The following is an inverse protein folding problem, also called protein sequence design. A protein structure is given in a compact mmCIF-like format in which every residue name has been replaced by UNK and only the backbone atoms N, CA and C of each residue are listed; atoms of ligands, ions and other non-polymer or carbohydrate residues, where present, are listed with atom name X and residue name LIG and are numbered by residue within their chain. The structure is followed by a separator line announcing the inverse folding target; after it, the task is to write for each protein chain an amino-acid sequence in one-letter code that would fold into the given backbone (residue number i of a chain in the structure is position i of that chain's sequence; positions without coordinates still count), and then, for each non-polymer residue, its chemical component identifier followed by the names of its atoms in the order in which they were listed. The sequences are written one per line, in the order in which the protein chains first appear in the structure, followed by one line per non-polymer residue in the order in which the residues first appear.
data_IF_461033252326
#
_entry.id   IF_461033252326
#
_cell.length_a   1.000
_cell.length_b   1.000
_cell.length_c   1.000
_cell.angle_alpha   90.00
_cell.angle_beta   90.00
_cell.angle_gamma   90.00
#
_symmetry.space_group_name_H-M   'P 1'
#
loop_
_entity.id
_entity.type
_entity.pdbx_description
1 polymer ?
#
# COMPACT_ATOMS: atom_id res chain seq x y z
N UNK A 1 -7.72 -10.84 -3.29
CA UNK A 1 -6.98 -11.20 -2.34
C UNK A 1 -6.28 -10.14 -2.17
N UNK A 2 -6.21 -9.26 -0.78
CA UNK A 2 -4.68 -8.65 -1.00
C UNK A 2 -3.80 -9.51 -0.62
N UNK A 3 -2.67 -8.67 -0.57
CA UNK A 3 -1.04 -9.40 0.00
C UNK A 3 0.24 -8.30 0.02
N UNK A 4 0.71 -8.16 1.28
CA UNK A 4 1.34 -6.94 1.22
C UNK A 4 3.04 -7.06 1.10
N UNK A 5 3.46 -6.60 -0.18
CA UNK A 5 4.48 -6.48 -0.37
C UNK A 5 6.02 -5.75 -0.01
N UNK A 6 7.33 -6.20 1.19
CA UNK A 6 7.83 -5.21 1.93
C UNK A 6 6.67 -4.84 2.97
N UNK A 7 7.97 -4.57 3.91
CA UNK A 7 7.72 -4.75 5.40
C UNK A 7 7.76 -5.31 5.86
N UNK A 8 9.03 -6.00 7.18
CA UNK A 8 8.88 -7.29 7.80
C UNK A 8 10.17 -6.75 8.81
N UNK A 9 9.93 -6.41 9.98
CA UNK A 9 10.12 -6.84 11.24
C UNK A 9 9.87 -8.38 12.19
N UNK A 10 9.65 -8.99 10.67
CA UNK A 10 9.25 -10.49 11.47
C UNK A 10 10.22 -11.39 10.71
N UNK A 11 11.23 -11.73 11.03
CA UNK A 11 11.99 -12.75 10.87
C UNK A 11 12.38 -13.72 9.35
N UNK A 12 12.52 -13.08 8.23
CA UNK A 12 12.68 -13.72 7.00
C UNK A 12 11.88 -14.67 6.35
N UNK A 13 11.04 -14.94 6.71
CA UNK A 13 10.11 -16.06 6.22
C UNK A 13 8.81 -15.96 5.37
N UNK A 14 9.22 -14.59 4.88
CA UNK A 14 7.54 -13.46 4.38
C UNK A 14 7.61 -14.45 2.65
N UNK A 15 8.68 -14.27 1.99
CA UNK A 15 8.42 -14.81 0.58
C UNK A 15 7.92 -16.07 0.52
N UNK A 16 8.30 -17.26 1.36
CA UNK A 16 7.36 -18.37 1.88
C UNK A 16 6.49 -18.54 2.21
N UNK A 17 5.75 -17.50 3.26
CA UNK A 17 4.28 -17.48 3.14
C UNK A 17 3.75 -16.84 2.26
N UNK A 18 4.43 -16.00 1.33
CA UNK A 18 3.54 -15.26 0.06
C UNK A 18 3.20 -16.14 -1.09
N UNK A 19 4.13 -16.80 -1.16
CA UNK A 19 4.27 -17.83 -1.62
C UNK A 19 2.78 -18.89 -1.54
N UNK A 20 2.77 -19.47 -0.42
CA UNK A 20 2.02 -20.43 0.19
C UNK A 20 0.64 -19.81 -0.05
N UNK A 21 0.67 -18.81 0.27
CA UNK A 21 -0.75 -17.75 -0.05
C UNK A 21 -1.26 -17.38 -1.62
N UNK A 22 -0.66 -17.22 -2.44
CA UNK A 22 -0.78 -17.35 -3.79
C UNK A 22 -1.11 -18.52 -4.02
N UNK A 23 -0.32 -19.73 -3.89
CA UNK A 23 -0.10 -21.34 -4.53
C UNK A 23 -1.61 -21.43 -4.04
N UNK A 24 -2.23 -21.37 -2.65
CA UNK A 24 -3.65 -21.74 -2.32
C UNK A 24 -4.49 -20.78 -3.92
N UNK A 25 -4.36 -19.66 -3.73
CA UNK A 25 -5.50 -19.07 -4.41
C UNK A 25 -5.40 -19.99 -6.20
N UNK A 26 -4.52 -19.57 -6.67
CA UNK A 26 -4.27 -19.96 -8.07
C UNK A 26 -4.25 -21.65 -7.82
N UNK A 27 -4.10 -22.43 -6.85
CA UNK A 27 -4.86 -24.26 -6.91
C UNK A 27 -6.21 -24.09 -6.81
N UNK A 28 -6.95 -23.40 -5.86
CA UNK A 28 -8.37 -23.20 -5.77
C UNK A 28 -8.96 -22.79 -6.94
N UNK A 29 -8.57 -21.95 -7.57
CA UNK A 29 -9.14 -21.49 -9.28
C UNK A 29 -8.52 -22.38 -10.07
N UNK A 30 -7.89 -23.11 -9.70
CA UNK A 30 -7.68 -23.94 -11.22
C UNK A 30 -8.74 -25.55 -10.97
N UNK A 31 -8.55 -25.73 -9.78
CA UNK A 31 -9.61 -26.85 -9.16
C UNK A 31 -11.04 -26.65 -9.51
N UNK A 32 -11.05 -24.93 -9.68
CA UNK A 32 -12.65 -24.64 -9.65
C UNK A 32 -13.45 -24.30 -8.42
N UNK A 33 -12.95 -24.56 -7.12
CA UNK A 33 -13.33 -24.85 -6.00
C UNK A 33 -14.19 -23.56 -5.09
N UNK A 34 -13.91 -22.58 -5.65
CA UNK A 34 -13.89 -21.41 -5.44
C UNK A 34 -15.50 -20.62 -6.03
N UNK A 35 -16.18 -20.32 -5.13
CA UNK A 35 -18.23 -19.92 -5.35
C UNK A 35 -17.77 -18.35 -5.87
N UNK A 36 -16.69 -17.46 -6.28
CA UNK A 36 -15.87 -16.97 -6.80
C UNK A 36 -14.64 -16.38 -7.40
N UNK A 37 -14.72 -15.63 -8.35
CA UNK A 37 -13.56 -15.63 -8.82
C UNK A 37 -11.98 -14.57 -7.80
N UNK A 38 -10.91 -15.49 -7.45
CA UNK A 38 -10.39 -15.16 -6.32
C UNK A 38 -8.87 -14.37 -7.94
N UNK A 39 -8.83 -12.97 -7.63
CA UNK A 39 -7.69 -12.29 -8.13
C UNK A 39 -6.57 -11.62 -7.10
N UNK A 40 -5.73 -11.32 -7.85
CA UNK A 40 -4.35 -11.02 -6.69
C UNK A 40 -3.99 -9.30 -6.96
N UNK A 41 -4.28 -8.89 -5.72
CA UNK A 41 -3.78 -7.46 -5.34
C UNK A 41 -2.47 -7.46 -4.44
N UNK A 42 -1.59 -7.03 -5.15
CA UNK A 42 -0.38 -6.77 -4.13
C UNK A 42 -0.26 -5.21 -3.68
N UNK A 43 0.05 -5.41 -2.61
CA UNK A 43 -0.22 -3.59 -1.50
C UNK A 43 1.73 -3.52 -1.20
N UNK A 44 2.32 -3.22 -2.07
CA UNK A 44 3.68 -3.19 -2.02
C UNK A 44 4.19 -1.65 -1.47
N UNK A 45 5.16 -1.84 -0.29
CA UNK A 45 5.65 -1.22 0.41
C UNK A 45 6.66 -0.67 0.10
N UNK A 46 6.71 0.87 -0.59
CA UNK A 46 7.58 1.61 -1.09
C UNK A 46 9.04 1.94 -0.13
N UNK A 47 8.91 2.07 1.32
CA UNK A 47 10.42 2.22 1.71
C UNK A 47 10.92 1.07 2.44
N UNK A 48 10.91 0.02 1.69
CA UNK A 48 11.88 -1.34 1.75
C UNK A 48 12.29 -1.91 0.64
N UNK A 49 13.73 -2.30 0.82
CA UNK A 49 15.01 -2.64 -0.26
C UNK A 49 14.09 -3.91 -0.94
N UNK A 50 13.47 -5.04 0.24
CA UNK A 50 12.91 -6.07 -1.04
C UNK A 50 11.52 -5.90 -1.27
N UNK A 51 10.86 -4.80 -1.46
CA UNK A 51 9.99 -4.45 -1.99
C UNK A 51 9.53 -4.62 -3.74
N UNK A 52 10.45 -4.25 -4.39
CA UNK A 52 10.82 -4.05 -5.87
C UNK A 52 11.41 -5.43 -6.62
N UNK A 53 12.15 -6.59 -5.41
CA UNK A 53 13.04 -7.39 -5.85
C UNK A 53 11.34 -8.59 -5.53
N UNK A 54 10.82 -8.23 -4.72
CA UNK A 54 9.31 -9.45 -4.38
C UNK A 54 8.35 -9.22 -5.55
N UNK A 55 7.63 -7.49 -5.92
CA UNK A 55 6.76 -7.62 -6.49
C UNK A 55 7.63 -8.33 -8.08
N UNK A 56 8.64 -8.08 -8.68
CA UNK A 56 9.21 -9.02 -9.66
C UNK A 56 8.96 -10.11 -9.63
N UNK A 57 9.21 -10.92 -8.60
CA UNK A 57 9.19 -12.18 -8.67
C UNK A 57 7.83 -12.95 -8.61
N UNK A 58 6.59 -11.34 -8.26
CA UNK A 58 5.71 -11.93 -8.04
C UNK A 58 4.22 -11.65 -9.56
N UNK A 59 4.99 -10.72 -10.52
CA UNK A 59 4.06 -10.21 -11.31
C UNK A 59 4.16 -10.82 -12.16
N UNK A 60 4.17 -12.37 -12.34
CA UNK A 60 4.23 -13.33 -13.30
C UNK A 60 3.34 -13.95 -13.19
N UNK A 61 2.72 -13.55 -12.04
CA UNK A 61 1.52 -14.23 -11.58
C UNK A 61 0.01 -14.25 -12.06
N UNK A 62 -0.71 -15.04 -13.07
CA UNK A 62 -2.13 -14.82 -13.94
C UNK A 62 -3.14 -14.05 -13.47
N UNK A 63 -3.27 -14.87 -11.69
CA UNK A 63 -4.23 -13.61 -11.05
C UNK A 63 -3.84 -12.37 -10.54
N UNK A 64 -3.03 -12.20 -10.70
CA UNK A 64 -2.29 -10.13 -10.55
C UNK A 64 -3.41 -9.51 -11.03
N UNK A 65 -4.23 -8.55 -10.36
CA UNK A 65 -4.72 -7.65 -11.53
C UNK A 65 -4.83 -6.28 -10.84
N UNK A 66 -4.15 -5.86 -9.63
CA UNK A 66 -4.07 -5.01 -8.87
C UNK A 66 -2.76 -4.31 -8.07
N UNK A 67 -1.85 -3.52 -8.33
CA UNK A 67 -0.95 -3.25 -7.61
C UNK A 67 -1.39 -1.79 -6.40
N UNK A 68 -1.51 -1.68 -5.49
CA UNK A 68 -1.01 -0.96 -4.88
C UNK A 68 0.22 -0.51 -4.10
N UNK A 69 0.46 1.17 -4.51
CA UNK A 69 1.70 1.73 -4.41
C UNK A 69 1.25 2.64 -3.12
N UNK A 70 2.15 1.56 -1.75
CA UNK A 70 1.96 2.70 -0.52
C UNK A 70 3.72 3.10 -0.08
N UNK A 71 3.42 4.17 1.16
CA UNK A 71 4.32 5.04 2.20
C UNK A 71 3.72 5.30 3.20
N UNK A 72 3.95 3.96 4.01
CA UNK A 72 3.96 4.41 5.50
C UNK A 72 5.10 5.02 6.33
N UNK A 73 5.63 5.60 5.38
CA UNK A 73 7.11 6.37 6.94
C UNK A 73 6.14 8.00 7.41
N UNK A 74 6.83 8.13 8.11
CA UNK A 74 6.75 9.44 8.91
C UNK A 74 6.40 10.59 8.29
N UNK A 75 5.43 10.98 8.06
CA UNK A 75 4.92 12.36 7.29
C UNK A 75 4.08 11.98 6.15
N UNK A 76 3.81 11.05 5.76
CA UNK A 76 3.37 10.66 4.40
C UNK A 76 2.13 10.00 4.73
N UNK A 77 1.23 10.64 3.70
CA UNK A 77 -0.23 9.54 3.26
C UNK A 77 -0.85 9.29 4.50
N UNK A 78 -0.90 8.45 5.11
CA UNK A 78 -1.57 7.35 6.49
C UNK A 78 -1.29 8.62 7.54
N UNK A 79 0.17 8.87 7.74
CA UNK A 79 0.64 9.26 9.19
C UNK A 79 1.43 10.73 8.83
N UNK A 80 0.72 11.59 7.74
CA UNK A 80 0.54 13.11 7.51
C UNK A 80 0.63 13.74 9.08
N UNK A 81 0.06 12.91 9.78
CA UNK A 81 0.79 13.69 11.12
C UNK A 81 1.61 12.83 12.16
N UNK A 82 2.96 13.38 12.53
CA UNK A 82 3.40 12.82 13.03
C UNK A 82 3.46 12.17 14.76
N UNK A 83 2.34 13.01 15.48
CA UNK A 83 1.85 12.50 16.49
C UNK A 83 1.12 11.47 16.79
N UNK A 84 0.11 11.21 15.25
CA UNK A 84 -0.35 10.17 15.12
C UNK A 84 0.37 9.00 14.73
N UNK A 85 1.61 8.82 14.41
CA UNK A 85 2.09 8.08 13.77
C UNK A 85 3.00 7.66 15.29
N UNK A 86 3.60 8.36 16.02
CA UNK A 86 4.19 8.23 16.87
C UNK A 86 3.02 7.25 17.97
N UNK A 87 1.81 7.67 18.17
CA UNK A 87 0.85 7.33 19.38
C UNK A 87 0.80 5.77 18.72
N UNK A 88 0.60 5.75 17.48
CA UNK A 88 0.27 3.82 16.85
C UNK A 88 1.49 3.28 17.29
N UNK A 89 2.73 3.76 16.78
CA UNK A 89 3.95 2.61 16.90
C UNK A 89 4.65 2.81 18.04
N UNK A 90 4.53 3.59 19.11
CA UNK A 90 4.64 3.19 20.48
C UNK A 90 4.05 2.88 21.32
N UNK A 91 2.43 2.41 21.14
CA UNK A 91 1.33 1.79 21.45
C UNK A 91 1.94 0.36 20.87
N UNK A 92 1.90 0.04 19.71
CA UNK A 92 1.85 -1.33 18.65
C UNK A 92 3.03 -1.92 19.13
N UNK A 93 4.77 -1.52 19.45
CA UNK A 93 5.49 -1.86 19.71
C UNK A 93 6.20 -1.70 20.92
N UNK A 94 5.52 -0.82 22.24
CA UNK A 94 5.61 -0.29 23.04
C UNK A 94 7.08 0.03 23.54
N UNK A 95 7.45 0.89 22.87
CA UNK A 95 8.42 1.74 21.99
C UNK A 95 8.31 3.11 23.30
N UNK A 96 9.57 3.06 24.04
CA UNK A 96 9.63 4.42 24.50
C UNK A 96 9.68 5.49 23.75
N UNK A 97 10.37 6.52 24.22
CA UNK A 97 10.45 7.71 23.69
C UNK A 97 11.86 7.78 22.30
N UNK A 98 13.00 7.31 23.59
CA UNK A 98 14.36 7.50 22.25
C UNK A 98 14.17 6.48 21.63
N UNK A 99 13.43 4.79 21.79
CA UNK A 99 13.42 3.87 20.98
C UNK A 99 12.37 4.23 19.44
N UNK A 100 11.55 5.44 20.31
CA UNK A 100 10.73 5.85 18.79
C UNK A 100 11.14 6.87 18.30
N UNK A 101 12.14 7.11 18.40
CA UNK A 101 13.17 8.54 17.94
C UNK A 101 14.23 7.77 16.90
N UNK A 102 14.49 7.03 17.98
CA UNK A 102 15.51 5.86 16.74
C UNK A 102 14.99 5.43 15.62
N UNK A 103 12.90 4.36 15.60
CA UNK A 103 12.21 4.07 14.81
C UNK A 103 12.40 4.93 13.44
N UNK A 104 12.06 5.92 13.81
CA UNK A 104 11.54 7.48 13.33
C UNK A 104 12.36 7.54 12.09
N UNK A 105 13.47 7.78 12.75
CA UNK A 105 14.86 8.11 12.09
C UNK A 105 15.36 6.88 10.90
N UNK A 106 15.45 5.53 11.21
CA UNK A 106 15.53 4.24 10.83
C UNK A 106 14.59 4.49 9.25
N UNK A 107 12.75 4.74 9.96
CA UNK A 107 11.91 4.64 8.48
C UNK A 107 12.30 5.90 7.99
N UNK A 108 12.58 6.65 8.27
CA UNK A 108 13.17 8.17 7.06
C UNK A 108 14.11 7.42 5.97
N UNK A 109 15.30 6.82 6.71
CA UNK A 109 16.22 6.34 6.31
C UNK A 109 16.22 5.40 4.91
N UNK A 110 15.21 4.53 5.48
CA UNK A 110 14.54 3.61 4.37
C UNK A 110 13.71 4.10 2.99
N UNK A 111 12.88 5.19 3.61
CA UNK A 111 12.19 5.91 2.80
C UNK A 111 13.10 7.03 1.53
N UNK A 112 13.69 7.43 2.13
CA UNK A 112 14.56 8.46 1.46
C UNK A 112 15.09 7.66 0.28
N UNK A 113 15.66 6.79 0.84
CA UNK A 113 16.69 5.31 0.15
C UNK A 113 15.61 4.32 -1.21
N UNK A 114 14.53 4.22 -0.69
CA UNK A 114 13.62 3.63 -1.27
C UNK A 114 12.30 3.95 -1.74
N UNK A 115 11.87 4.48 -1.37
CA UNK A 115 11.07 5.13 -1.89
C UNK A 115 10.18 5.49 -3.10
N UNK A 116 10.97 5.76 -3.87
CA UNK A 116 11.05 6.89 -5.09
C UNK A 116 11.60 5.76 -6.48
N UNK A 117 12.91 5.18 -6.17
CA UNK A 117 13.30 4.14 -6.62
C UNK A 117 11.95 2.79 -6.66
N UNK A 118 11.93 2.35 -5.77
CA UNK A 118 10.93 0.98 -5.81
C UNK A 118 9.77 1.49 -6.70
N UNK A 119 9.22 2.84 -6.37
CA UNK A 119 7.77 3.32 -6.94
C UNK A 119 7.85 3.27 -8.61
N UNK A 120 9.23 3.61 -8.79
CA UNK A 120 9.39 4.03 -10.46
C UNK A 120 9.56 2.75 -11.07
N UNK A 121 10.35 1.87 -10.54
CA UNK A 121 10.40 0.38 -10.87
C UNK A 121 9.50 -0.31 -10.88
N UNK A 122 8.54 -0.26 -10.17
CA UNK A 122 7.06 -1.35 -9.89
C UNK A 122 6.29 -0.46 -11.10
N UNK A 123 5.89 1.01 -10.74
CA UNK A 123 4.85 1.79 -12.35
C UNK A 123 5.73 1.30 -13.37
N UNK A 124 7.17 1.33 -13.70
CA UNK A 124 7.74 0.89 -14.71
C UNK A 124 7.10 -0.55 -15.92
N UNK A 125 6.94 -1.48 -14.72
CA UNK A 125 6.47 -2.89 -14.90
C UNK A 125 5.25 -3.33 -15.12
N UNK A 126 4.39 -2.29 -14.01
CA UNK A 126 3.37 -2.06 -14.27
C UNK A 126 2.39 -1.50 -15.66
N UNK A 127 3.34 -0.82 -15.93
CA UNK A 127 3.03 -0.15 -17.34
C UNK A 127 3.50 -0.88 -18.67
N UNK A 128 4.35 -1.88 -18.34
CA UNK A 128 4.93 -2.73 -19.77
C UNK A 128 4.05 -4.05 -19.88
N UNK A 129 4.04 -4.42 -18.56
CA UNK A 129 3.04 -5.22 -18.37
C UNK A 129 1.03 -5.13 -18.43
N UNK A 130 0.50 -4.34 -18.31
CA UNK A 130 -0.34 -3.19 -18.14
C UNK A 130 -1.18 -3.85 -16.74
N UNK A 131 -0.80 -4.22 -15.66
CA UNK A 131 -0.98 -3.84 -14.86
C UNK A 131 -1.90 -2.30 -14.27
N UNK A 132 -2.46 -2.92 -13.30
CA UNK A 132 -3.67 -1.52 -12.70
C UNK A 132 -2.59 -1.26 -11.95
N UNK A 133 -2.77 0.39 -11.23
CA UNK A 133 -1.65 0.78 -10.49
C UNK A 133 -3.24 1.59 -9.35
N UNK A 134 -3.03 1.19 -7.59
CA UNK A 134 -4.16 2.18 -7.08
C UNK A 134 -2.68 2.85 -6.47
N UNK A 135 -3.22 4.03 -5.84
CA UNK A 135 -2.59 4.90 -4.51
C UNK A 135 -2.86 4.73 -3.60
N UNK A 136 -2.38 4.72 -2.10
CA UNK A 136 -3.49 4.14 -0.88
C UNK A 136 -3.18 5.35 0.13
N UNK A 137 -3.70 5.39 0.73
CA UNK A 137 -3.99 6.65 1.74
C UNK A 137 -3.76 8.50 1.63
N UNK A 138 -4.17 8.52 -0.08
CA UNK A 138 -3.71 10.17 -0.16
C UNK A 138 -4.26 10.97 0.84
N UNK A 139 -3.13 11.87 1.28
CA UNK A 139 -3.95 12.94 2.24
C UNK A 139 -3.58 14.17 1.96
N UNK A 140 -2.92 14.92 0.70
CA UNK A 140 -2.56 15.93 0.09
C UNK A 140 -2.74 16.12 -1.69
N UNK A 141 -2.93 16.62 -2.38
CA UNK A 141 -3.31 17.16 -3.55
C UNK A 141 -1.74 16.88 -4.29
N UNK A 142 -0.26 16.82 -3.28
CA UNK A 142 0.64 16.47 -3.92
C UNK A 142 1.15 14.98 -4.17
N UNK A 143 0.47 14.79 -3.25
CA UNK A 143 0.23 12.99 -2.92
C UNK A 143 -0.16 12.27 -4.00
N UNK A 144 -1.59 13.05 -4.27
CA UNK A 144 -2.44 12.42 -5.86
C UNK A 144 -1.81 12.62 -7.07
N UNK A 145 -0.88 14.47 -7.25
CA UNK A 145 0.14 14.54 -8.43
C UNK A 145 1.07 13.32 -8.64
N UNK A 146 1.96 12.79 -7.64
CA UNK A 146 2.59 12.14 -7.57
C UNK A 146 2.54 10.95 -7.88
N UNK A 147 1.25 10.65 -7.39
CA UNK A 147 0.43 8.99 -7.37
C UNK A 147 -0.28 8.74 -8.83
N UNK A 148 -1.05 9.76 -9.46
CA UNK A 148 -1.35 10.38 -10.78
C UNK A 148 -0.34 9.95 -11.96
N UNK A 149 0.88 10.45 -11.66
CA UNK A 149 2.48 10.27 -12.10
C UNK A 149 2.82 9.55 -12.66
N UNK A 150 3.07 8.60 -11.65
CA UNK A 150 3.44 7.01 -11.38
C UNK A 150 2.56 5.76 -12.30
N UNK A 151 0.93 6.03 -12.80
CA UNK A 151 0.06 5.78 -13.48
C UNK A 151 -1.24 5.73 -12.77
N UNK A 152 -1.55 6.00 -11.61
CA UNK A 152 -2.33 5.59 -10.40
C UNK A 152 -3.69 6.09 -11.56
N UNK A 153 -4.75 5.15 -11.74
CA UNK A 153 -6.27 5.51 -12.20
C UNK A 153 -7.15 4.91 -10.77
N UNK A 154 -6.95 4.50 -9.76
CA UNK A 154 -7.75 4.27 -8.30
C UNK A 154 -6.70 4.96 -7.43
N UNK A 155 -7.45 5.62 -6.55
CA UNK A 155 -7.20 6.31 -5.18
C UNK A 155 -7.87 5.44 -4.39
N UNK A 156 -7.37 4.14 -3.75
CA UNK A 156 -7.31 3.75 -2.59
C UNK A 156 -7.83 5.02 -0.99
N UNK A 157 -8.71 4.67 -0.47
CA UNK A 157 -9.07 5.08 0.80
C UNK A 157 -8.20 6.61 1.35
N UNK A 158 -8.74 7.43 0.35
CA UNK A 158 -7.95 9.00 0.29
C UNK A 158 -8.13 9.62 1.90
N UNK A 159 -7.26 9.87 2.51
CA UNK A 159 -7.42 9.82 3.97
C UNK A 159 -8.05 11.95 4.47
N UNK A 160 -8.11 12.69 3.14
CA UNK A 160 -8.56 14.28 3.26
C UNK A 160 -9.59 14.17 1.86
N UNK A 161 -10.31 14.70 2.41
CA UNK A 161 -11.64 15.55 1.51
C UNK A 161 -10.60 16.57 0.22
N UNK A 162 -9.17 17.21 0.23
CA UNK A 162 -8.43 17.50 -0.52
C UNK A 162 -8.30 16.44 -1.40
N UNK A 163 -7.26 15.57 -0.71
CA UNK A 163 -6.99 14.29 -1.87
C UNK A 163 -8.55 13.84 -2.85
N UNK A 164 -9.59 13.21 -1.92
CA UNK A 164 -10.23 12.79 -2.62
C UNK A 164 -10.98 13.75 -3.58
N UNK A 165 -11.23 14.92 -3.13
CA UNK A 165 -11.34 15.74 -4.60
C UNK A 165 -10.34 16.05 -5.77
N UNK A 166 -9.01 15.85 -5.07
CA UNK A 166 -7.69 16.01 -6.25
C UNK A 166 -7.99 14.94 -7.47
N UNK A 167 -7.95 13.33 -6.67
CA UNK A 167 -8.20 12.25 -7.53
C UNK A 167 -9.35 12.60 -8.10
N UNK A 168 -10.61 13.00 -7.85
CA UNK A 168 -12.04 13.46 -9.15
C UNK A 168 -11.16 14.18 -9.86
N UNK A 169 -10.81 15.19 -9.46
CA UNK A 169 -10.37 16.10 -10.91
C UNK A 169 -9.44 15.68 -11.74
N UNK A 170 -8.22 14.69 -11.40
CA UNK A 170 -7.00 14.00 -12.13
C UNK A 170 -8.32 12.65 -12.65
N UNK A 171 -8.92 12.17 -12.83
CA UNK A 171 -10.16 11.49 -13.17
C UNK A 171 -9.37 9.92 -12.80
N UNK A 172 -9.52 9.76 -11.51
CA UNK A 172 -8.93 8.81 -10.53
C UNK A 172 -10.37 7.93 -10.28
N UNK A 173 -10.73 6.85 -10.16
CA UNK A 173 -11.60 6.57 -9.44
C UNK A 173 -11.47 6.17 -7.80
N UNK A 174 -12.11 7.08 -7.26
CA UNK A 174 -11.90 6.89 -5.35
C UNK A 174 -12.61 5.75 -4.78
N UNK A 175 -12.02 4.79 -4.33
CA UNK A 175 -12.26 3.21 -3.74
C UNK A 175 -12.33 4.07 -2.03
N UNK A 176 -13.27 3.64 -1.52
CA UNK A 176 -14.14 3.50 0.02
C UNK A 176 -14.05 2.70 0.46
N UNK A 177 -14.23 2.15 1.82
CA UNK A 177 -14.63 1.16 2.47
C UNK A 177 -15.65 1.19 2.58
N UNK A 178 -16.89 0.43 2.47
CA UNK A 178 -18.47 0.17 2.49
C UNK A 178 -18.30 0.18 4.07
N UNK A 179 -17.45 -0.19 5.45
CA UNK A 179 -17.94 -0.24 6.55
C UNK A 179 -17.52 1.64 7.27
N UNK A 180 -17.30 2.23 6.21
CA UNK A 180 -17.02 3.74 6.64
C UNK A 180 -18.27 4.25 6.58
N UNK A 181 -19.03 3.91 5.42
CA UNK A 181 -20.63 4.39 5.42
C UNK A 181 -21.27 4.10 6.33
N UNK A 182 -21.40 2.67 6.84
CA UNK A 182 -22.11 2.07 7.84
C UNK A 182 -21.48 2.85 8.89
N UNK A 183 -20.23 3.02 9.59
CA UNK A 183 -20.00 3.49 10.69
C UNK A 183 -20.50 4.78 10.70
N UNK A 184 -20.05 5.68 9.78
CA UNK A 184 -20.50 7.06 9.92
C UNK A 184 -19.09 7.49 9.93
N UNK A 185 -17.88 7.33 9.58
CA UNK A 185 -16.59 7.62 10.19
C UNK A 185 -15.45 6.63 9.80
N UNK A 186 -14.29 6.93 9.33
CA UNK A 186 -13.28 5.72 9.38
C UNK A 186 -12.65 5.22 10.30
N UNK A 187 -11.93 3.77 10.17
CA UNK A 187 -11.75 3.41 11.49
C UNK A 187 -10.51 4.21 11.73
N UNK A 188 -9.91 4.75 11.35
CA UNK A 188 -8.64 5.67 11.90
C UNK A 188 -8.93 6.99 12.06
N UNK A 189 -10.13 7.35 11.81
CA UNK A 189 -10.80 9.06 12.06
C UNK A 189 -10.50 9.98 10.34
N UNK A 190 -10.34 9.02 9.69
CA UNK A 190 -10.30 9.86 7.91
C UNK A 190 -11.57 9.86 7.52
N UNK A 191 -11.17 10.33 6.47
CA UNK A 191 -12.49 11.27 5.63
C UNK A 191 -14.10 9.52 5.31
N UNK A 192 -15.55 10.21 5.99
CA UNK A 192 -16.22 9.20 6.15
C UNK A 192 -16.62 9.05 4.51
N UNK A 193 -16.84 7.87 4.28
CA UNK A 193 -17.29 7.51 2.94
C UNK A 193 -18.62 7.87 2.33
#
# INVERSE_FOLDING_TARGET
DAIGVGDVRDGGHRLDNLSKMIDAIRDSNRKGLNRAEHLLHLRCELPHPTTAPLFEALMGTPELALVSLMDHSPGQRQYASLTKYREYYQGKYQLNDAEMDQFEHDQLTLAAAWSQPNRQAIAGLCREHGIAIASHDDATAAHVEESHAAGSRIAEFPTTLEAARASRYRNMQVLMGAPNIVRGGSHSGNVAA
#
